data_IF_689391424650
#
_entry.id   IF_689391424650
#
_cell.length_a   1.000
_cell.length_b   1.000
_cell.length_c   1.000
_cell.angle_alpha   90.00
_cell.angle_beta   90.00
_cell.angle_gamma   90.00
#
_symmetry.space_group_name_H-M   'P 1'
#
loop_
_entity.id
_entity.type
_entity.pdbx_description
1 polymer ?
#
# COMPACT_ATOMS: atom_id res chain seq x y z
N UNK A 1 9.75 -5.43 -13.86
CA UNK A 1 10.53 -4.94 -12.56
C UNK A 1 11.22 -6.52 -12.57
N UNK A 2 12.60 -6.78 -11.82
CA UNK A 2 12.73 -7.58 -11.27
C UNK A 2 12.46 -8.08 -9.46
N UNK A 3 12.87 -9.17 -9.92
CA UNK A 3 12.20 -9.12 -8.15
C UNK A 3 13.54 -8.57 -7.07
N UNK A 4 14.09 -8.49 -7.10
CA UNK A 4 14.91 -7.32 -6.31
C UNK A 4 14.46 -5.74 -6.08
N UNK A 5 14.15 -5.72 -7.17
CA UNK A 5 13.35 -4.46 -7.75
C UNK A 5 11.84 -4.29 -6.79
N UNK A 6 11.16 -5.55 -7.11
CA UNK A 6 9.52 -5.88 -6.52
C UNK A 6 10.20 -5.89 -5.09
N UNK A 7 10.92 -6.67 -4.79
CA UNK A 7 11.27 -6.50 -3.54
C UNK A 7 11.56 -5.27 -2.39
N UNK A 8 13.10 -4.43 -2.89
CA UNK A 8 13.02 -3.12 -2.64
C UNK A 8 11.56 -2.08 -2.09
N UNK A 9 10.40 -2.24 -3.53
CA UNK A 9 9.60 -1.47 -3.75
C UNK A 9 8.58 -2.15 -2.71
N UNK A 10 8.57 -3.02 -2.29
CA UNK A 10 7.35 -3.47 -0.94
C UNK A 10 7.77 -3.55 0.16
N UNK A 11 9.57 -3.37 0.46
CA UNK A 11 10.26 -2.77 1.54
C UNK A 11 9.81 -1.48 1.97
N UNK A 12 10.15 -0.10 0.69
CA UNK A 12 9.66 1.14 0.93
C UNK A 12 7.94 1.42 1.17
N UNK A 13 7.27 0.38 0.24
CA UNK A 13 6.19 0.67 0.56
C UNK A 13 5.53 0.21 1.92
N UNK A 14 5.93 -0.59 2.71
CA UNK A 14 6.10 -1.04 4.07
C UNK A 14 6.35 -0.08 5.00
N UNK A 15 7.53 1.07 4.47
CA UNK A 15 8.00 2.40 5.33
C UNK A 15 7.10 3.16 5.05
N UNK A 16 6.21 3.88 4.38
CA UNK A 16 5.77 4.58 3.90
C UNK A 16 4.24 4.08 4.70
N UNK A 17 3.86 2.67 4.86
CA UNK A 17 2.48 2.36 5.61
C UNK A 17 2.99 2.58 7.22
N UNK A 18 4.03 2.41 7.32
CA UNK A 18 4.56 2.63 8.84
C UNK A 18 4.91 3.84 9.57
N UNK A 19 4.78 4.93 8.63
CA UNK A 19 5.22 6.15 8.19
C UNK A 19 4.09 6.93 9.39
N UNK A 20 4.73 7.41 10.56
CA UNK A 20 3.42 8.40 11.37
C UNK A 20 2.83 9.13 10.84
N UNK A 21 4.22 10.14 10.05
CA UNK A 21 3.56 11.18 9.42
C UNK A 21 2.49 11.41 8.61
N UNK A 22 2.59 9.87 7.56
CA UNK A 22 2.01 10.02 6.19
C UNK A 22 0.51 9.59 7.07
N UNK A 23 0.40 8.14 8.08
CA UNK A 23 -1.12 7.70 9.19
C UNK A 23 -1.96 8.97 9.27
N UNK A 24 -1.25 10.06 10.16
CA UNK A 24 -2.15 11.25 10.66
C UNK A 24 -2.12 12.09 9.38
N UNK A 25 -1.31 12.04 8.17
CA UNK A 25 -2.18 12.74 7.61
C UNK A 25 -3.17 12.28 6.54
N UNK A 26 -3.14 11.02 6.00
CA UNK A 26 -4.29 10.37 5.45
C UNK A 26 -5.66 10.28 6.97
N UNK A 27 -5.24 10.14 8.35
CA UNK A 27 -6.24 10.22 9.00
C UNK A 27 -7.13 11.74 9.07
N UNK A 28 -6.18 12.89 9.21
CA UNK A 28 -6.38 14.13 9.19
C UNK A 28 -7.53 14.39 7.62
N UNK A 29 -7.20 14.20 6.75
CA UNK A 29 -7.80 13.70 5.26
C UNK A 29 -9.54 13.86 5.36
N UNK A 30 -9.38 12.09 6.52
CA UNK A 30 -10.66 11.44 6.68
C UNK A 30 -11.86 11.91 7.30
N UNK A 31 -11.11 12.82 8.52
CA UNK A 31 -11.47 13.35 9.47
C UNK A 31 -11.99 14.63 8.90
N UNK A 32 -11.65 15.02 8.12
CA UNK A 32 -12.00 16.46 7.93
C UNK A 32 -12.96 16.20 6.68
N UNK A 33 -12.94 15.31 5.16
CA UNK A 33 -13.87 15.00 4.62
C UNK A 33 -15.26 14.43 5.36
N UNK A 34 -15.55 13.64 6.11
CA UNK A 34 -16.10 12.90 7.00
C UNK A 34 -17.45 14.02 7.76
N UNK A 35 -16.28 15.43 8.22
CA UNK A 35 -17.04 16.47 9.02
C UNK A 35 -17.72 16.92 7.61
N UNK A 36 -17.50 17.46 6.71
CA UNK A 36 -17.75 18.26 6.23
C UNK A 36 -19.17 17.65 5.18
N UNK A 37 -19.31 16.10 4.62
CA UNK A 37 -20.03 15.67 4.60
C UNK A 37 -21.16 15.65 5.58
N UNK A 38 -20.75 15.63 6.94
CA UNK A 38 -22.04 15.83 7.61
C UNK A 38 -22.47 17.00 7.78
N UNK A 39 -21.90 18.16 7.46
CA UNK A 39 -22.60 18.93 7.19
C UNK A 39 -22.89 19.78 5.64
N UNK A 40 -22.85 18.92 4.71
CA UNK A 40 -23.24 19.21 3.21
C UNK A 40 -24.93 18.94 3.69
N UNK A 41 -25.77 19.94 2.95
CA UNK A 41 -26.94 19.97 2.89
C UNK A 41 -27.38 18.63 2.17
N UNK A 42 -28.63 18.48 2.51
CA UNK A 42 -29.50 17.11 2.08
C UNK A 42 -29.58 17.20 0.54
N UNK A 43 -29.89 18.77 0.04
CA UNK A 43 -30.18 19.18 -1.09
C UNK A 43 -29.02 18.83 -2.07
N UNK A 44 -27.70 19.30 -1.57
CA UNK A 44 -26.86 18.79 -2.11
C UNK A 44 -26.24 17.39 -2.69
N UNK A 45 -26.30 16.61 -3.39
CA UNK A 45 -26.47 15.62 -3.67
C UNK A 45 -25.00 15.24 -4.25
N UNK A 46 -24.48 16.23 -5.24
CA UNK A 46 -23.30 16.45 -5.73
C UNK A 46 -21.85 17.05 -4.56
N UNK A 47 -22.47 18.08 -3.86
CA UNK A 47 -21.24 18.09 -3.13
C UNK A 47 -20.83 17.08 -2.03
N UNK A 48 -22.03 16.18 -1.47
CA UNK A 48 -22.28 14.85 -1.37
C UNK A 48 -20.89 14.14 -2.25
N UNK A 49 -21.45 13.76 -3.38
CA UNK A 49 -20.69 12.38 -3.73
C UNK A 49 -19.34 12.96 -3.93
N UNK A 50 -18.79 13.90 -4.45
CA UNK A 50 -17.61 14.72 -4.64
C UNK A 50 -16.56 14.47 -3.18
N UNK A 51 -17.45 14.39 -2.12
CA UNK A 51 -16.70 14.14 -1.01
C UNK A 51 -16.53 12.21 -0.41
N UNK A 52 -17.54 12.11 -1.14
CA UNK A 52 -17.62 10.31 -0.30
C UNK A 52 -16.47 9.93 -1.41
N UNK A 53 -16.39 10.30 -2.75
CA UNK A 53 -15.24 10.10 -3.94
C UNK A 53 -13.52 10.23 -3.47
N UNK A 54 -13.48 11.45 -3.17
CA UNK A 54 -12.26 11.92 -2.09
C UNK A 54 -11.94 11.06 -0.68
N UNK A 55 -12.72 10.47 -0.03
CA UNK A 55 -12.70 9.29 1.30
C UNK A 55 -12.48 8.15 0.35
N UNK A 56 -13.04 7.60 -0.78
CA UNK A 56 -12.42 6.59 -1.37
C UNK A 56 -11.40 6.63 -1.78
N UNK A 57 -10.98 7.85 -2.42
CA UNK A 57 -9.30 7.83 -2.58
C UNK A 57 -8.34 7.80 -2.18
N UNK A 58 -9.03 7.86 -0.40
CA UNK A 58 -8.22 7.98 0.69
C UNK A 58 -7.57 6.41 1.09
N UNK A 59 -8.60 5.65 0.93
CA UNK A 59 -8.69 4.32 1.08
C UNK A 59 -7.76 4.05 0.08
N UNK A 60 -8.26 3.97 -1.26
CA UNK A 60 -7.55 3.44 -2.42
C UNK A 60 -6.23 3.34 -2.63
N UNK A 61 -5.51 4.71 -2.32
CA UNK A 61 -3.98 4.91 -2.05
C UNK A 61 -3.38 3.95 -0.84
N UNK A 62 -4.26 3.93 0.23
CA UNK A 62 -3.57 2.63 1.21
C UNK A 62 -3.78 1.53 0.58
N UNK A 63 -4.79 1.23 0.22
CA UNK A 63 -5.01 0.09 -0.47
C UNK A 63 -3.58 -0.42 -2.10
N UNK A 64 -3.83 0.88 -2.21
CA UNK A 64 -2.43 0.33 -3.63
C UNK A 64 -0.97 0.10 -2.83
N UNK A 65 -0.68 0.72 -2.15
CA UNK A 65 0.78 0.72 -0.83
C UNK A 65 0.44 -0.75 -0.32
N UNK A 66 -0.94 -1.58 0.39
CA UNK A 66 -0.38 -2.55 0.93
C UNK A 66 -0.13 -3.44 -0.44
N UNK A 67 -0.79 -3.30 -1.47
CA UNK A 67 -0.65 -4.47 -2.41
C UNK A 67 0.85 -4.39 -2.69
N UNK A 68 1.58 -2.73 -3.36
CA UNK A 68 3.07 -3.10 -3.13
C UNK A 68 3.47 -3.71 -2.10
N UNK A 69 3.22 -4.01 -0.94
CA UNK A 69 4.11 -4.84 0.04
C UNK A 69 3.91 -6.20 -0.11
N UNK A 70 2.74 -6.67 -0.38
CA UNK A 70 2.44 -8.09 -0.65
C UNK A 70 3.30 -8.59 -1.51
N UNK A 71 3.03 -7.93 -2.67
CA UNK A 71 4.05 -7.71 -4.46
C UNK A 71 5.77 -8.48 -3.77
N UNK A 72 6.07 -7.47 -2.84
CA UNK A 72 7.31 -7.62 -2.34
C UNK A 72 7.72 -8.61 -1.54
N UNK A 73 7.12 -9.15 -0.67
CA UNK A 73 7.27 -10.08 0.46
C UNK A 73 6.92 -11.35 -0.78
N UNK A 74 6.60 -11.68 -1.37
CA UNK A 74 6.32 -12.84 -2.60
C UNK A 74 7.32 -12.51 -3.84
N UNK A 75 7.68 -11.65 -3.94
CA UNK A 75 9.48 -11.58 -4.28
C UNK A 75 10.19 -11.88 -3.43
N UNK A 76 10.70 -11.53 -2.40
CA UNK A 76 11.58 -12.15 -1.24
C UNK A 76 11.55 -13.38 -0.63
N UNK A 77 10.31 -14.12 -1.04
CA UNK A 77 9.88 -15.42 -0.68
C UNK A 77 10.50 -16.66 -2.14
N UNK A 78 10.09 -15.47 -3.10
CA UNK A 78 10.56 -16.28 -4.24
C UNK A 78 12.44 -16.28 -4.45
N UNK A 79 13.50 -15.29 -4.32
CA UNK A 79 14.24 -15.34 -4.03
C UNK A 79 15.29 -16.14 -3.56
N UNK A 80 14.46 -16.05 -2.52
CA UNK A 80 14.86 -16.96 -1.47
C UNK A 80 14.66 -18.70 -1.91
N UNK A 81 13.90 -19.00 -2.33
CA UNK A 81 13.88 -20.29 -2.75
C UNK A 81 14.79 -20.41 -4.02
N UNK A 82 15.22 -19.43 -4.64
CA UNK A 82 15.81 -19.54 -5.74
C UNK A 82 17.63 -19.63 -4.84
N UNK A 83 17.89 -19.15 -4.17
CA UNK A 83 19.05 -19.42 -3.82
C UNK A 83 19.19 -20.58 -2.84
N UNK A 84 18.04 -21.14 -2.29
CA UNK A 84 18.42 -22.39 -1.83
C UNK A 84 18.28 -23.32 -2.37
N UNK A 85 17.50 -23.37 -3.91
CA UNK A 85 17.83 -24.71 -4.94
C UNK A 85 19.28 -24.39 -5.21
N UNK A 86 19.85 -23.13 -5.63
CA UNK A 86 21.30 -23.45 -6.21
C UNK A 86 22.51 -23.63 -5.34
N UNK A 87 22.12 -23.28 -3.77
CA UNK A 87 22.93 -23.89 -2.70
C UNK A 87 23.19 -25.09 -2.91
N UNK A 88 21.60 -26.05 -2.86
CA UNK A 88 21.56 -27.46 -3.14
C UNK A 88 22.40 -28.11 -4.43
N UNK A 89 22.24 -27.47 -5.42
CA UNK A 89 22.83 -27.65 -6.79
C UNK A 89 23.96 -27.45 -6.37
N UNK A 90 24.67 -26.55 -5.82
CA UNK A 90 26.50 -26.82 -5.55
C UNK A 90 26.84 -27.52 -4.85
N UNK A 91 26.40 -27.85 -4.04
CA UNK A 91 26.64 -29.14 -2.85
C UNK A 91 26.59 -30.55 -3.53
N UNK A 92 25.56 -30.81 -4.38
CA UNK A 92 25.43 -31.76 -4.91
C UNK A 92 26.43 -32.28 -6.23
N UNK A 93 27.22 -30.88 -6.62
CA UNK A 93 27.70 -31.11 -7.85
C UNK A 93 29.52 -31.16 -7.63
N UNK A 94 29.41 -30.79 -6.29
CA UNK A 94 31.03 -31.14 -5.62
C UNK A 94 31.10 -32.46 -5.17
#
# INVERSE_FOLDING_TARGET
>A
MTPIEEQTRGHRASELLENELLQETLDAIRKEVIQQWSECPARDSQGKEALWQLHKMAEKFENILKGYVQTGVLASENLKRYEEQSKLYRMFRS
#
